data_IF_663276669842
#
_entry.id   IF_663276669842
#
_cell.length_a   1.000
_cell.length_b   1.000
_cell.length_c   1.000
_cell.angle_alpha   90.00
_cell.angle_beta   90.00
_cell.angle_gamma   90.00
#
_symmetry.space_group_name_H-M   'P 1'
#
loop_
_entity.id
_entity.type
_entity.pdbx_description
1 polymer ?
#
# COMPACT_ATOMS: atom_id res chain seq x y z
N UNK A 1 -6.54 -33.86 -13.02
CA UNK A 1 -5.30 -32.83 -12.89
C UNK A 1 -5.89 -31.52 -13.88
N UNK A 2 -6.73 -30.53 -13.45
CA UNK A 2 -6.38 -29.30 -14.70
C UNK A 2 -4.99 -28.79 -14.75
N UNK A 3 -5.13 -28.04 -16.42
CA UNK A 3 -3.85 -27.88 -16.53
C UNK A 3 -3.50 -26.14 -16.63
N UNK A 4 -3.46 -26.25 -15.52
CA UNK A 4 -2.99 -24.45 -14.74
C UNK A 4 -3.13 -23.22 -16.29
N UNK A 5 -2.47 -24.04 -17.13
CA UNK A 5 -2.14 -23.24 -18.22
C UNK A 5 -3.33 -22.68 -18.78
N UNK A 6 -4.15 -23.65 -19.21
CA UNK A 6 -5.22 -23.46 -19.86
C UNK A 6 -6.59 -22.34 -19.32
N UNK A 7 -6.41 -22.22 -17.87
CA UNK A 7 -7.38 -21.35 -16.96
C UNK A 7 -6.47 -20.34 -17.21
N UNK A 8 -5.30 -19.53 -17.27
CA UNK A 8 -4.96 -18.46 -17.67
C UNK A 8 -5.12 -17.72 -18.82
N UNK A 9 -4.81 -18.54 -20.27
CA UNK A 9 -5.05 -18.14 -21.55
C UNK A 9 -6.91 -18.28 -21.74
N UNK A 10 -7.77 -18.36 -20.90
CA UNK A 10 -9.09 -17.93 -21.35
C UNK A 10 -9.44 -16.50 -20.74
N UNK A 11 -8.63 -15.85 -19.76
CA UNK A 11 -9.40 -14.89 -19.26
C UNK A 11 -8.77 -13.71 -19.97
N UNK A 12 -8.65 -13.54 -21.33
CA UNK A 12 -8.01 -12.16 -22.30
C UNK A 12 -9.20 -10.74 -21.79
N UNK A 13 -9.19 -10.68 -20.60
CA UNK A 13 -9.54 -9.23 -19.71
C UNK A 13 -9.07 -8.04 -19.29
N UNK A 14 -7.53 -7.83 -18.97
CA UNK A 14 -7.02 -7.04 -18.40
C UNK A 14 -6.94 -5.24 -18.85
N UNK A 15 -7.56 -5.58 -20.00
CA UNK A 15 -6.76 -4.17 -20.78
C UNK A 15 -7.62 -3.04 -21.23
N UNK A 16 -9.12 -3.67 -20.80
CA UNK A 16 -10.32 -2.74 -21.17
C UNK A 16 -11.14 -2.29 -19.67
N UNK A 17 -10.26 -2.81 -18.68
CA UNK A 17 -10.77 -3.12 -17.08
C UNK A 17 -10.26 -1.67 -16.68
N UNK A 18 -8.93 -1.44 -16.88
CA UNK A 18 -8.00 -0.36 -16.38
C UNK A 18 -8.56 1.05 -16.67
N UNK A 19 -9.42 1.70 -18.41
CA UNK A 19 -10.19 2.32 -18.49
C UNK A 19 -10.91 2.85 -17.84
N UNK A 20 -11.61 1.81 -17.18
CA UNK A 20 -13.23 1.99 -16.73
C UNK A 20 -13.21 2.19 -15.26
N UNK A 21 -12.42 1.76 -14.22
CA UNK A 21 -12.03 2.34 -12.97
C UNK A 21 -11.18 3.41 -13.03
N UNK A 22 -10.61 4.12 -13.87
CA UNK A 22 -10.37 5.33 -14.42
C UNK A 22 -11.09 6.56 -14.31
N UNK A 23 -12.26 6.29 -14.93
CA UNK A 23 -13.27 6.88 -15.23
C UNK A 23 -14.48 6.89 -13.77
N UNK A 24 -14.30 6.25 -13.06
CA UNK A 24 -14.91 6.01 -11.90
C UNK A 24 -14.61 6.63 -10.50
N UNK A 25 -13.23 6.53 -10.39
CA UNK A 25 -12.12 7.26 -9.73
C UNK A 25 -12.24 8.64 -9.90
N UNK A 26 -12.47 9.38 -11.04
CA UNK A 26 -12.04 10.62 -11.87
C UNK A 26 -13.08 11.63 -11.64
N UNK A 27 -14.10 10.69 -11.57
CA UNK A 27 -15.80 11.19 -11.17
C UNK A 27 -16.12 11.52 -10.15
N UNK A 28 -15.71 10.47 -9.10
CA UNK A 28 -16.08 10.60 -7.54
C UNK A 28 -15.31 12.14 -7.01
N UNK A 29 -14.03 12.56 -7.71
CA UNK A 29 -12.98 13.75 -6.98
C UNK A 29 -13.40 15.18 -7.91
N UNK A 30 -14.33 14.72 -8.70
CA UNK A 30 -14.88 16.56 -9.51
C UNK A 30 -16.18 16.72 -9.74
N UNK A 31 -16.97 15.65 -9.45
CA UNK A 31 -18.63 15.88 -9.82
C UNK A 31 -19.67 15.16 -9.23
N UNK A 32 -20.24 15.05 -8.34
CA UNK A 32 -21.68 14.59 -7.72
C UNK A 32 -21.88 15.54 -6.65
N UNK A 33 -22.28 16.78 -6.77
CA UNK A 33 -23.22 17.86 -5.89
C UNK A 33 -24.77 17.67 -6.78
N UNK A 34 -25.35 16.80 -7.41
CA UNK A 34 -26.66 16.65 -7.88
C UNK A 34 -27.13 15.26 -7.97
N UNK A 35 -26.78 14.30 -7.89
CA UNK A 35 -27.04 12.66 -7.71
C UNK A 35 -27.38 11.76 -6.23
N UNK A 36 -27.95 11.90 -5.48
CA UNK A 36 -28.43 10.76 -4.18
C UNK A 36 -27.64 9.90 -4.33
N UNK A 37 -26.82 9.51 -4.34
CA UNK A 37 -25.55 8.37 -3.91
C UNK A 37 -25.71 8.93 -2.33
N UNK A 38 -26.22 8.11 -1.55
CA UNK A 38 -25.91 8.06 0.03
C UNK A 38 -24.54 8.35 0.54
N UNK A 39 -24.20 9.22 1.05
CA UNK A 39 -22.99 8.99 1.51
C UNK A 39 -22.51 8.45 2.14
N UNK A 40 -21.50 8.07 1.59
CA UNK A 40 -20.32 6.45 2.50
C UNK A 40 -20.24 7.48 3.69
N UNK A 41 -19.83 6.78 4.54
CA UNK A 41 -20.18 7.59 6.27
C UNK A 41 -18.96 7.03 6.00
N UNK A 42 -17.86 8.16 5.96
CA UNK A 42 -16.32 8.39 5.52
C UNK A 42 -16.25 8.63 7.75
N UNK A 43 -15.35 7.23 7.63
CA UNK A 43 -14.42 7.60 9.44
C UNK A 43 -13.30 8.36 9.10
N UNK A 44 -13.06 9.13 9.97
CA UNK A 44 -12.02 9.87 10.53
C UNK A 44 -11.27 8.96 10.15
N UNK A 45 -9.61 9.44 9.53
CA UNK A 45 -8.18 8.27 9.97
C UNK A 45 -7.94 8.04 11.04
N UNK A 46 -7.54 6.87 11.31
CA UNK A 46 -7.06 5.75 12.32
C UNK A 46 -5.54 6.82 12.68
N UNK A 47 -5.49 8.13 13.48
CA UNK A 47 -4.82 9.13 13.83
C UNK A 47 -3.65 8.76 14.63
N UNK A 48 -4.26 7.33 15.42
CA UNK A 48 -3.66 6.97 16.75
C UNK A 48 -1.97 6.35 16.29
N UNK A 49 -0.73 6.95 16.75
CA UNK A 49 0.20 6.97 16.65
C UNK A 49 0.42 4.92 16.80
N UNK A 50 -0.16 4.57 17.75
CA UNK A 50 0.07 3.51 18.58
C UNK A 50 -0.22 1.66 18.27
N UNK A 51 -1.44 2.45 17.14
CA UNK A 51 -1.93 1.30 16.24
C UNK A 51 -0.86 0.90 14.99
N UNK A 52 -0.38 1.52 14.43
CA UNK A 52 0.62 1.96 13.50
C UNK A 52 1.77 1.00 14.29
N UNK A 53 2.12 1.73 14.81
CA UNK A 53 3.41 0.79 15.91
C UNK A 53 3.27 -0.59 16.36
N UNK A 54 1.86 -0.86 16.09
CA UNK A 54 1.45 -2.18 16.37
C UNK A 54 1.69 -3.33 15.23
N UNK A 55 1.91 -2.41 13.83
CA UNK A 55 1.60 -2.74 12.67
C UNK A 55 2.94 -3.64 11.74
N UNK A 56 3.29 -4.43 11.45
CA UNK A 56 4.47 -5.49 11.23
C UNK A 56 4.06 -5.37 9.58
N UNK A 57 4.03 -5.19 8.83
CA UNK A 57 4.09 -5.61 7.67
C UNK A 57 5.35 -5.93 6.65
N UNK A 58 4.74 -6.79 5.68
CA UNK A 58 5.46 -8.04 5.02
C UNK A 58 5.46 -7.92 2.99
N UNK A 59 5.84 -7.56 2.87
CA UNK A 59 5.43 -7.40 0.96
C UNK A 59 5.80 -8.90 0.38
N UNK A 60 4.53 -9.45 -0.13
CA UNK A 60 4.92 -10.57 -1.08
C UNK A 60 4.34 -10.32 -2.44
N UNK A 61 4.53 -11.49 -3.27
CA UNK A 61 4.80 -11.34 -4.47
C UNK A 61 4.13 -12.45 -5.60
N UNK A 62 3.14 -12.27 -5.99
CA UNK A 62 2.16 -12.77 -6.76
C UNK A 62 3.25 -13.97 -7.67
N UNK A 63 2.89 -15.28 -8.41
CA UNK A 63 3.24 -15.96 -9.35
C UNK A 63 3.60 -14.73 -10.74
N UNK A 64 2.84 -13.99 -10.73
CA UNK A 64 3.18 -13.09 -12.12
C UNK A 64 3.91 -11.85 -11.42
N UNK A 65 4.41 -11.65 -10.31
CA UNK A 65 5.44 -10.77 -9.69
C UNK A 65 5.27 -9.77 -9.06
N UNK A 66 3.44 -9.68 -9.25
CA UNK A 66 2.77 -8.52 -8.66
C UNK A 66 2.67 -7.96 -7.05
N UNK A 67 3.06 -7.02 -6.54
CA UNK A 67 3.95 -7.06 -5.29
C UNK A 67 1.93 -6.82 -4.57
N UNK A 68 1.91 -7.42 -3.42
CA UNK A 68 0.71 -7.23 -2.55
C UNK A 68 1.48 -6.68 -0.82
N UNK A 69 0.88 -6.43 0.25
CA UNK A 69 0.99 -5.91 1.19
C UNK A 69 0.23 -7.08 2.38
N UNK A 70 0.74 -7.45 3.43
CA UNK A 70 0.29 -7.97 4.48
C UNK A 70 0.64 -7.55 5.48
N UNK A 71 -0.30 -7.42 6.24
CA UNK A 71 -0.13 -6.89 7.70
C UNK A 71 -0.63 -7.56 8.79
N UNK A 72 0.64 -7.70 10.31
CA UNK A 72 0.09 -8.11 11.33
C UNK A 72 -0.43 -7.31 12.02
N UNK A 73 -1.74 -7.15 12.81
CA UNK A 73 -2.14 -5.90 13.56
C UNK A 73 -1.47 -7.15 15.19
N UNK A 74 -0.69 -6.30 15.84
CA UNK A 74 -0.23 -6.95 17.57
C UNK A 74 -1.18 -5.99 18.38
N UNK A 75 -1.32 -6.50 19.31
CA UNK A 75 -1.79 -6.14 20.59
C UNK A 75 -3.49 -5.29 20.35
N UNK A 76 -4.41 -5.85 19.61
CA UNK A 76 -5.62 -5.85 18.85
C UNK A 76 -5.60 -4.72 18.42
N UNK A 77 -4.65 -3.83 17.66
CA UNK A 77 -4.37 -2.41 16.95
C UNK A 77 -5.78 -2.27 15.68
N UNK A 78 -6.36 -3.52 15.58
CA UNK A 78 -7.16 -3.82 14.34
C UNK A 78 -8.56 -3.29 15.07
N UNK A 79 -9.28 -3.36 16.58
CA UNK A 79 -10.28 -3.12 17.04
C UNK A 79 -10.11 -1.27 17.29
N UNK A 80 -9.37 -0.61 16.84
CA UNK A 80 -9.80 0.68 16.17
C UNK A 80 -9.99 1.04 15.20
N UNK A 81 -10.55 0.13 14.35
CA UNK A 81 -10.34 0.48 13.04
C UNK A 81 -12.72 -0.68 13.09
N UNK A 82 -13.37 1.07 12.57
CA UNK A 82 -14.66 0.86 11.89
C UNK A 82 -14.81 -0.51 11.45
N UNK A 83 -15.98 -1.19 11.45
CA UNK A 83 -15.94 -2.53 10.46
C UNK A 83 -16.98 -2.05 9.51
N UNK A 84 -16.64 -2.29 7.83
CA UNK A 84 -18.13 -2.47 6.83
C UNK A 84 -18.83 -3.37 7.13
N UNK A 85 -18.04 -4.89 7.46
CA UNK A 85 -18.16 -6.12 6.73
C UNK A 85 -18.39 -7.18 8.00
N UNK A 86 -18.62 -7.60 8.29
CA UNK A 86 -18.02 -9.05 9.27
C UNK A 86 -16.97 -8.32 10.69
N UNK A 87 -16.32 -9.23 10.71
CA UNK A 87 -15.40 -9.04 11.97
C UNK A 87 -13.95 -8.54 11.82
N UNK A 88 -13.19 -7.39 12.58
CA UNK A 88 -12.24 -7.15 12.49
C UNK A 88 -10.99 -7.13 12.97
N UNK A 89 -10.82 -8.49 13.66
CA UNK A 89 -10.17 -8.94 14.25
C UNK A 89 -9.87 -10.67 13.24
N UNK A 90 -8.56 -11.17 12.16
CA UNK A 90 -8.43 -11.79 11.71
C UNK A 90 -8.31 -13.44 12.82
N UNK A 91 -9.05 -14.58 12.86
CA UNK A 91 -9.09 -16.20 13.42
C UNK A 91 -8.19 -16.48 12.53
N UNK A 92 -7.40 -17.64 12.99
CA UNK A 92 -6.98 -18.72 11.91
C UNK A 92 -7.55 -19.32 10.86
N UNK A 93 -6.50 -19.54 9.49
CA UNK A 93 -7.58 -19.20 8.90
C UNK A 93 -7.96 -18.64 8.08
N UNK A 94 -8.16 -16.96 8.39
CA UNK A 94 -8.75 -16.08 7.78
C UNK A 94 -7.77 -14.73 7.60
N UNK A 95 -8.27 -13.71 7.17
CA UNK A 95 -7.93 -12.53 6.67
C UNK A 95 -9.35 -11.29 6.97
N UNK A 96 -8.57 -10.32 7.18
CA UNK A 96 -9.25 -8.84 7.30
C UNK A 96 -9.37 -7.98 5.87
N UNK A 97 -9.46 -7.25 5.45
CA UNK A 97 -9.17 -6.77 4.38
C UNK A 97 -9.32 -5.30 4.69
N UNK A 98 -8.89 -4.01 3.77
CA UNK A 98 -9.04 -2.45 3.90
C UNK A 98 -10.01 -2.97 2.49
N UNK A 99 -10.85 -1.55 2.92
CA UNK A 99 -12.18 -1.45 1.73
C UNK A 99 -11.55 -0.97 0.68
N UNK A 100 -10.89 -0.79 0.52
CA UNK A 100 -9.96 -0.80 -1.24
C UNK A 100 -9.57 -1.97 -1.68
N UNK A 101 -8.83 -2.95 -1.04
CA UNK A 101 -8.56 -3.77 -1.43
C UNK A 101 -9.35 -5.20 -1.59
N UNK A 102 -10.26 -4.77 -0.36
CA UNK A 102 -11.84 -5.76 -0.46
C UNK A 102 -12.49 -5.32 -2.19
N UNK A 103 -13.09 -4.23 -2.45
CA UNK A 103 -13.53 -3.62 -3.43
C UNK A 103 -12.92 -4.05 -5.27
N UNK A 104 -11.56 -4.22 -4.94
CA UNK A 104 -10.66 -4.45 -6.19
C UNK A 104 -10.83 -6.01 -5.82
N UNK A 105 -10.71 -7.16 -5.01
CA UNK A 105 -10.90 -8.47 -5.35
C UNK A 105 -12.01 -8.24 -5.08
N UNK A 106 -13.07 -7.90 -5.16
CA UNK A 106 -14.61 -8.37 -5.25
C UNK A 106 -14.84 -8.18 -6.81
N UNK A 107 -14.27 -6.60 -7.42
CA UNK A 107 -14.66 -6.80 -8.85
C UNK A 107 -13.43 -7.71 -9.89
N UNK A 108 -13.01 -7.96 -9.73
CA UNK A 108 -12.33 -9.27 -9.98
C UNK A 108 -12.76 -10.90 -9.81
N UNK A 109 -13.91 -10.70 -8.70
CA UNK A 109 -14.60 -12.15 -8.43
C UNK A 109 -13.62 -13.15 -7.71
N UNK A 110 -12.78 -12.65 -7.04
CA UNK A 110 -11.96 -13.43 -6.25
C UNK A 110 -12.85 -13.55 -4.84
N UNK A 111 -14.03 -13.07 -4.27
CA UNK A 111 -14.57 -13.63 -3.51
C UNK A 111 -15.98 -12.36 -3.69
N UNK A 112 -17.05 -12.61 -2.94
CA UNK A 112 -18.12 -11.83 -2.83
C UNK A 112 -18.72 -10.59 -1.76
N UNK A 113 -18.35 -11.55 -0.23
CA UNK A 113 -18.85 -11.17 0.50
C UNK A 113 -17.77 -11.71 1.96
N UNK A 114 -18.07 -11.31 3.25
CA UNK A 114 -16.81 -11.92 4.26
C UNK A 114 -17.60 -13.35 4.25
N UNK A 115 -16.93 -13.85 5.28
CA UNK A 115 -17.27 -15.67 5.36
C UNK A 115 -16.80 -16.45 3.65
N UNK A 116 -16.45 -15.49 2.82
CA UNK A 116 -15.67 -16.47 1.57
C UNK A 116 -14.79 -16.90 1.43
N UNK A 117 -14.43 -18.07 1.09
CA UNK A 117 -13.00 -18.79 1.22
C UNK A 117 -12.27 -18.39 -0.19
N UNK A 118 -11.09 -18.09 0.22
CA UNK A 118 -9.52 -18.27 -1.48
C UNK A 118 -9.39 -19.17 -1.41
N UNK A 119 -8.84 -20.32 -2.40
CA UNK A 119 -8.12 -21.07 -2.55
C UNK A 119 -6.82 -20.77 -3.25
N UNK A 120 -5.63 -21.30 -3.07
CA UNK A 120 -4.53 -21.14 -3.35
C UNK A 120 -3.70 -19.45 -3.40
N UNK A 121 -4.06 -18.58 -2.84
CA UNK A 121 -4.56 -16.92 -1.97
C UNK A 121 -2.94 -17.12 -1.25
N UNK A 122 -1.78 -16.85 -2.18
CA UNK A 122 -0.51 -16.93 -2.13
C UNK A 122 -0.18 -18.46 -1.24
N UNK A 123 -0.41 -19.04 -1.50
CA UNK A 123 -0.08 -20.38 -1.19
C UNK A 123 -1.15 -21.14 -0.01
N UNK A 124 -1.72 -20.58 0.05
CA UNK A 124 -2.74 -20.96 1.64
C UNK A 124 -4.44 -20.66 0.82
N UNK A 125 -4.71 -21.31 1.58
CA UNK A 125 -6.38 -21.40 1.68
C UNK A 125 -7.06 -20.41 2.79
N UNK A 126 -7.64 -19.79 2.75
CA UNK A 126 -8.24 -18.57 3.75
C UNK A 126 -9.42 -18.05 3.25
N UNK A 127 -9.82 -17.48 4.63
CA UNK A 127 -11.31 -17.16 4.32
C UNK A 127 -11.22 -15.43 4.68
N UNK A 128 -12.24 -14.89 3.54
CA UNK A 128 -12.45 -13.80 4.38
C UNK A 128 -13.31 -13.24 5.91
N UNK A 129 -12.53 -12.50 7.16
CA UNK A 129 -13.65 -12.66 8.41
C UNK A 129 -13.71 -11.38 8.03
N UNK A 130 -13.89 -10.12 7.59
CA UNK A 130 -14.29 -8.91 7.40
C UNK A 130 -13.32 -8.00 6.64
N UNK A 131 -14.06 -7.18 6.41
CA UNK A 131 -13.86 -5.37 5.37
C UNK A 131 -13.59 -4.49 6.73
N UNK A 132 -12.83 -3.72 6.88
CA UNK A 132 -12.41 -2.23 7.27
C UNK A 132 -13.03 -1.36 6.84
N UNK A 133 -13.94 -0.21 7.28
CA UNK A 133 -14.15 0.95 6.54
C UNK A 133 -13.05 1.49 6.03
N UNK A 134 -13.43 2.17 5.45
CA UNK A 134 -12.53 2.94 4.61
C UNK A 134 -11.64 4.28 5.08
N UNK A 135 -10.52 4.68 5.64
CA UNK A 135 -10.18 5.36 6.43
C UNK A 135 -9.21 6.56 5.59
N UNK A 136 -9.34 6.36 4.32
CA UNK A 136 -8.39 7.11 3.44
C UNK A 136 -7.09 6.91 3.62
N UNK A 137 -6.49 6.38 4.17
CA UNK A 137 -5.52 5.40 4.80
C UNK A 137 -4.65 4.59 4.08
N UNK A 138 -3.02 4.07 4.37
CA UNK A 138 -2.33 2.85 4.00
C UNK A 138 -3.37 1.35 4.29
N UNK A 139 -3.88 1.95 5.01
CA UNK A 139 -4.61 0.90 6.14
C UNK A 139 -5.79 0.24 4.67
N UNK A 140 -6.36 0.85 3.65
CA UNK A 140 -7.47 0.29 3.25
C UNK A 140 -7.00 -0.43 2.02
N UNK A 141 -5.72 -0.72 2.04
CA UNK A 141 -4.79 -1.67 0.73
C UNK A 141 -4.21 -2.90 1.26
N UNK A 142 -4.27 -3.23 2.49
CA UNK A 142 -3.43 -4.06 3.24
C UNK A 142 -4.61 -5.69 3.63
N UNK A 143 -3.88 -6.74 3.12
CA UNK A 143 -4.21 -7.23 4.00
C UNK A 143 -3.83 -8.38 5.59
N UNK A 144 -4.86 -8.03 6.51
CA UNK A 144 -4.19 -7.93 7.39
C UNK A 144 -4.57 -10.00 8.01
N UNK A 145 -3.66 -10.59 8.62
CA UNK A 145 -3.52 -11.75 8.34
C UNK A 145 -3.28 -12.33 10.18
N UNK A 146 -3.84 -13.27 10.20
CA UNK A 146 -3.76 -13.72 11.72
C UNK A 146 -1.90 -14.12 12.16
N UNK A 147 -1.45 -14.29 12.76
CA UNK A 147 -0.22 -14.50 13.15
C UNK A 147 0.47 -15.49 12.45
N UNK A 148 -0.40 -17.05 12.58
CA UNK A 148 -0.11 -18.08 11.63
C UNK A 148 0.56 -17.88 10.52
N UNK A 149 -1.14 -17.60 9.54
CA UNK A 149 -1.28 -16.79 8.51
C UNK A 149 0.00 -15.81 7.78
N UNK A 150 0.32 -14.89 8.59
CA UNK A 150 1.40 -14.30 7.96
C UNK A 150 2.67 -14.05 7.79
N UNK A 151 3.52 -15.93 8.87
CA UNK A 151 4.25 -16.10 8.78
C UNK A 151 4.56 -17.32 7.99
N UNK A 152 3.47 -18.01 7.10
CA UNK A 152 3.66 -18.49 6.31
C UNK A 152 3.55 -18.01 4.54
N UNK A 153 3.36 -16.60 4.69
CA UNK A 153 3.55 -15.80 3.41
C UNK A 153 4.77 -15.95 3.49
N UNK A 154 5.48 -16.03 2.23
CA UNK A 154 6.76 -15.55 1.85
C UNK A 154 6.90 -14.25 1.07
N UNK A 155 7.87 -13.52 2.06
CA UNK A 155 8.33 -12.00 1.54
C UNK A 155 9.43 -11.33 2.70
N UNK A 156 9.50 -10.20 2.64
CA UNK A 156 10.41 -9.60 3.20
C UNK A 156 9.31 -8.72 4.20
N UNK A 157 9.95 -8.88 6.00
CA UNK A 157 9.21 -8.29 6.38
C UNK A 157 9.79 -7.16 7.25
N UNK A 158 10.96 -6.75 6.77
CA UNK A 158 12.00 -5.61 7.55
C UNK A 158 12.15 -4.64 6.44
N UNK A 159 11.54 -4.40 5.27
CA UNK A 159 11.68 -3.51 3.91
C UNK A 159 10.16 -2.55 4.53
N UNK A 160 9.45 -2.92 4.44
CA UNK A 160 8.32 -2.21 4.55
C UNK A 160 8.01 -1.71 6.23
N UNK A 161 7.59 -0.52 6.32
CA UNK A 161 7.26 0.37 7.60
C UNK A 161 6.47 1.70 7.69
N UNK A 162 5.65 1.86 8.92
CA UNK A 162 4.95 3.06 8.73
C UNK A 162 5.12 4.29 9.73
N UNK A 163 5.30 5.49 9.34
CA UNK A 163 5.62 6.22 10.27
C UNK A 163 4.58 7.31 10.53
N UNK A 164 4.09 8.05 11.41
CA UNK A 164 3.26 8.96 11.31
C UNK A 164 4.02 10.23 10.60
N UNK A 165 3.32 10.97 9.98
CA UNK A 165 3.41 12.49 10.04
C UNK A 165 2.42 13.32 10.05
N UNK A 166 2.67 14.13 11.06
CA UNK A 166 1.46 14.56 12.15
C UNK A 166 0.04 13.54 12.84
N UNK A 167 -0.86 13.45 11.81
CA UNK A 167 -1.89 12.70 11.61
C UNK A 167 -2.14 11.39 10.76
N UNK A 168 -1.15 12.00 9.74
CA UNK A 168 -1.12 10.84 8.26
C UNK A 168 -0.13 9.84 8.58
N UNK A 169 -0.83 8.79 7.88
CA UNK A 169 0.22 7.55 8.56
C UNK A 169 0.90 7.63 6.75
N UNK A 170 2.06 7.46 6.92
CA UNK A 170 3.35 7.39 5.67
C UNK A 170 4.14 5.48 6.10
N UNK A 171 4.14 5.02 4.48
CA UNK A 171 4.70 3.80 4.24
C UNK A 171 5.84 4.18 3.62
N UNK A 172 6.84 3.34 4.19
CA UNK A 172 7.92 3.67 3.40
C UNK A 172 8.22 2.31 3.14
N UNK A 173 9.17 1.89 1.77
CA UNK A 173 9.63 0.62 1.57
C UNK A 173 11.54 0.88 1.48
N UNK A 174 12.06 0.51 2.24
CA UNK A 174 13.40 0.41 2.15
C UNK A 174 14.37 -0.78 1.55
N UNK A 175 15.38 0.10 0.97
CA UNK A 175 15.99 -0.32 0.22
C UNK A 175 17.84 -0.48 0.52
N UNK A 176 18.19 -1.29 0.03
CA UNK A 176 20.05 -0.86 0.20
C UNK A 176 20.90 0.23 -0.57
N UNK A 177 21.42 1.23 0.15
CA UNK A 177 21.80 2.23 -0.85
C UNK A 177 22.48 1.81 -2.00
N UNK A 178 23.07 0.54 -1.99
CA UNK A 178 23.38 0.38 -3.40
C UNK A 178 22.59 -0.46 -4.31
N UNK A 179 21.21 -0.45 -3.74
CA UNK A 179 20.26 -1.64 -4.70
C UNK A 179 19.43 -0.50 -5.73
N UNK A 180 19.10 -0.87 -6.80
CA UNK A 180 18.44 -0.57 -7.64
C UNK A 180 16.84 -0.81 -7.58
N UNK A 181 15.94 0.07 -7.86
CA UNK A 181 14.53 0.00 -7.59
C UNK A 181 14.65 -1.66 -7.89
N UNK A 182 13.37 -2.28 -6.98
CA UNK A 182 12.84 -4.26 -7.24
C UNK A 182 12.36 -3.83 -8.68
N UNK A 183 12.07 -4.72 -9.82
CA UNK A 183 11.25 -5.00 -10.90
C UNK A 183 9.86 -4.69 -11.33
N UNK A 184 9.43 -4.73 -10.00
CA UNK A 184 7.70 -4.20 -9.72
C UNK A 184 7.66 -2.57 -9.76
N UNK A 185 9.15 -2.32 -9.65
CA UNK A 185 8.35 -0.43 -9.14
C UNK A 185 9.36 0.43 -10.63
N UNK A 186 7.82 0.11 -11.28
CA UNK A 186 8.80 1.31 -12.83
C UNK A 186 8.45 2.48 -12.55
N UNK A 187 9.53 3.16 -13.07
CA UNK A 187 9.05 5.01 -12.83
C UNK A 187 8.92 5.38 -14.20
N UNK A 188 7.98 6.62 -13.94
CA UNK A 188 7.31 7.14 -15.30
C UNK A 188 7.68 8.37 -15.31
N UNK A 189 8.42 8.66 -14.00
CA UNK A 189 9.25 10.23 -13.94
C UNK A 189 10.58 10.41 -13.46
N UNK A 190 11.39 10.48 -13.99
CA UNK A 190 12.86 10.76 -13.01
C UNK A 190 13.82 9.90 -13.54
N UNK A 191 15.09 9.69 -12.86
CA UNK A 191 16.45 8.52 -13.73
C UNK A 191 16.94 8.22 -12.41
N UNK A 192 16.90 6.94 -11.84
CA UNK A 192 17.49 6.19 -10.50
C UNK A 192 18.32 5.13 -11.12
N UNK A 193 19.49 5.39 -10.29
CA UNK A 193 20.38 3.98 -10.57
C UNK A 193 20.83 3.85 -9.11
N UNK A 194 20.76 4.18 -8.13
CA UNK A 194 20.85 4.00 -6.74
C UNK A 194 20.76 4.54 -6.03
N UNK A 195 20.56 4.26 -4.15
CA UNK A 195 20.12 5.57 -3.35
C UNK A 195 21.24 6.14 -2.55
N UNK A 196 22.23 6.03 -3.07
CA UNK A 196 23.32 6.80 -2.73
C UNK A 196 23.28 8.77 -2.14
N UNK A 197 23.50 8.68 -0.96
CA UNK A 197 23.18 10.56 -0.83
C UNK A 197 23.85 11.31 -1.91
N UNK A 198 23.12 12.51 -2.49
CA UNK A 198 23.57 13.80 -2.89
C UNK A 198 23.94 14.58 -2.30
N UNK A 199 25.39 15.10 -2.66
CA UNK A 199 25.61 16.43 -2.00
C UNK A 199 25.46 17.48 -2.64
N UNK A 200 24.51 18.34 -2.03
CA UNK A 200 24.64 19.90 -2.80
C UNK A 200 25.10 21.04 -1.76
N UNK A 201 25.84 21.65 -2.50
CA UNK A 201 26.60 22.70 -1.76
C UNK A 201 27.07 22.04 -0.17
N UNK A 202 27.47 21.26 0.01
CA UNK A 202 28.19 20.50 0.88
C UNK A 202 26.84 20.25 1.96
N UNK A 203 25.59 19.73 1.62
CA UNK A 203 24.58 19.38 1.95
C UNK A 203 24.50 17.84 1.68
N UNK A 204 24.24 16.72 2.11
CA UNK A 204 23.91 15.99 2.09
C UNK A 204 22.30 15.76 2.11
N UNK A 205 21.38 15.37 1.31
CA UNK A 205 20.26 14.44 0.37
C UNK A 205 20.15 13.52 0.43
N UNK A 206 19.37 12.32 0.77
CA UNK A 206 18.92 10.85 0.89
C UNK A 206 17.98 10.89 -0.51
N UNK A 207 18.43 10.05 -1.83
CA UNK A 207 17.08 9.90 -2.98
C UNK A 207 15.89 9.08 -2.32
N UNK A 208 14.81 9.97 -2.53
CA UNK A 208 13.43 9.17 -2.21
C UNK A 208 12.80 9.07 -3.88
N UNK A 209 12.36 8.14 -4.43
CA UNK A 209 11.26 7.50 -5.13
C UNK A 209 9.61 7.40 -4.48
N UNK A 210 9.21 7.97 -4.95
CA UNK A 210 7.51 8.30 -4.62
C UNK A 210 6.71 7.15 -5.79
N UNK A 211 5.51 6.54 -4.85
CA UNK A 211 4.56 5.82 -5.47
C UNK A 211 3.71 7.34 -6.18
N UNK A 212 3.15 6.81 -7.12
CA UNK A 212 2.27 7.95 -7.97
C UNK A 212 1.20 8.91 -6.50
N UNK A 213 0.41 7.92 -6.53
CA UNK A 213 -0.62 8.68 -5.68
C UNK A 213 -0.28 9.43 -4.13
N UNK A 214 1.07 9.31 -3.80
CA UNK A 214 1.69 9.95 -2.66
C UNK A 214 2.37 11.01 -3.52
N UNK A 215 3.05 11.19 -4.59
CA UNK A 215 3.35 11.91 -4.97
C UNK A 215 2.61 13.30 -6.17
N UNK A 216 1.41 12.81 -6.30
CA UNK A 216 0.31 13.90 -6.40
C UNK A 216 -0.06 14.20 -4.98
N UNK A 217 -0.27 13.79 -4.14
CA UNK A 217 -0.77 14.35 -2.42
C UNK A 217 0.31 15.86 -2.50
N UNK A 218 1.75 15.19 -2.41
CA UNK A 218 2.98 16.20 -2.35
C UNK A 218 2.66 17.09 -3.14
N UNK A 219 2.83 16.89 -4.51
CA UNK A 219 2.13 17.95 -5.00
C UNK A 219 1.32 18.83 -5.01
N UNK A 220 0.18 18.64 -4.68
CA UNK A 220 -0.91 19.41 -4.35
C UNK A 220 -0.27 20.01 -3.03
N UNK A 221 -0.03 19.51 -1.80
CA UNK A 221 0.24 20.52 -0.81
C UNK A 221 1.55 21.39 -0.74
N UNK A 222 2.22 21.18 -2.02
CA UNK A 222 3.59 22.23 -2.59
C UNK A 222 5.03 21.69 -2.46
N UNK A 223 4.92 20.63 -1.48
CA UNK A 223 6.29 19.89 -0.63
C UNK A 223 7.23 20.04 -1.63
N UNK A 224 6.81 19.41 -3.02
CA UNK A 224 7.57 19.54 -4.36
C UNK A 224 6.93 19.66 -5.59
N UNK A 225 7.46 20.23 -7.07
CA UNK A 225 6.98 20.27 -7.96
C UNK A 225 7.61 19.46 -9.10
N UNK A 226 8.60 18.98 -9.05
CA UNK A 226 9.59 18.55 -9.85
C UNK A 226 10.98 17.57 -9.17
N UNK A 227 11.53 15.88 -10.04
CA UNK A 227 12.29 15.24 -10.00
C UNK A 227 13.57 16.62 -9.62
N UNK A 228 14.00 16.08 -8.74
CA UNK A 228 15.71 16.84 -8.18
C UNK A 228 15.46 18.06 -7.26
N UNK A 229 13.90 18.54 -7.05
CA UNK A 229 13.94 19.37 -5.47
C UNK A 229 13.80 18.42 -4.32
N UNK A 230 14.01 19.61 -3.15
CA UNK A 230 14.16 18.93 -1.88
C UNK A 230 12.98 19.00 -1.16
N UNK A 231 13.14 18.28 0.00
CA UNK A 231 12.07 18.50 1.31
C UNK A 231 12.80 17.97 2.60
N UNK A 232 12.61 18.54 3.80
CA UNK A 232 12.80 18.24 4.86
C UNK A 232 11.59 17.19 5.47
N UNK A 233 11.89 15.96 6.20
CA UNK A 233 11.33 14.92 6.66
C UNK A 233 12.06 14.68 8.00
N UNK A 234 11.35 14.63 9.16
CA UNK A 234 12.13 13.42 10.25
C UNK A 234 13.31 13.76 10.40
N UNK A 235 13.62 14.81 10.35
CA UNK A 235 15.18 15.23 10.34
C UNK A 235 16.19 15.18 9.80
N UNK A 236 15.13 14.92 8.51
CA UNK A 236 16.28 14.06 7.34
C UNK A 236 15.81 14.98 6.06
N UNK A 237 17.11 15.68 5.34
CA UNK A 237 16.92 15.95 4.50
C UNK A 237 16.54 15.12 2.55
N UNK A 238 15.66 15.12 1.99
CA UNK A 238 15.38 14.53 0.96
C UNK A 238 15.44 14.80 -0.33
N UNK A 239 15.54 14.33 -1.32
CA UNK A 239 15.88 14.83 -2.62
C UNK A 239 14.56 13.47 -3.85
N UNK A 240 13.79 13.97 -4.25
CA UNK A 240 13.07 13.50 -5.20
C UNK A 240 13.74 12.98 -6.51
N UNK A 241 14.02 11.47 -6.68
CA UNK A 241 14.69 11.18 -7.56
C UNK A 241 13.71 10.46 -8.76
N UNK A 242 12.89 10.16 -8.42
CA UNK A 242 11.80 9.90 -9.03
C UNK A 242 10.14 9.17 -8.44
N UNK A 243 9.31 9.22 -9.62
CA UNK A 243 7.94 9.15 -9.38
C UNK A 243 7.80 7.74 -9.84
N UNK A 244 7.11 6.77 -9.37
CA UNK A 244 6.86 5.41 -10.17
C UNK A 244 5.32 5.52 -11.02
N UNK A 245 5.34 4.80 -11.79
CA UNK A 245 4.09 4.16 -12.76
C UNK A 245 2.84 4.11 -11.79
N UNK A 246 1.85 4.54 -12.16
CA UNK A 246 0.32 4.24 -11.03
C UNK A 246 0.05 3.38 -11.68
N UNK A 247 -0.07 1.86 -10.40
CA UNK A 247 -0.39 0.79 -10.52
C UNK A 247 -1.56 0.24 -9.63
N UNK A 248 -2.35 1.56 -9.37
CA UNK A 248 -3.66 0.47 -8.60
C UNK A 248 -3.58 0.09 -7.18
N UNK A 249 -2.17 0.19 -6.51
CA UNK A 249 -1.96 -0.59 -5.52
C UNK A 249 -1.12 0.42 -4.12
N UNK A 250 -0.79 -0.39 -2.89
CA UNK A 250 -0.62 0.59 -2.20
C UNK A 250 1.04 0.88 -2.40
N UNK A 251 1.45 0.47 -3.32
CA UNK A 251 2.87 1.29 -3.81
C UNK A 251 2.89 2.58 -4.30
N UNK A 252 1.30 2.58 -4.76
CA UNK A 252 1.34 3.86 -5.51
C UNK A 252 1.28 5.34 -3.80
N UNK A 253 1.37 4.65 -2.69
CA UNK A 253 1.85 5.33 -1.17
C UNK A 253 2.92 5.50 -0.65
N UNK A 254 3.87 4.29 -1.42
CA UNK A 254 4.91 4.20 -0.74
C UNK A 254 6.09 5.45 -1.40
N UNK A 255 6.98 5.34 0.12
CA UNK A 255 8.43 6.11 -0.26
C UNK A 255 9.30 4.98 0.05
N UNK A 256 10.06 5.15 -1.30
CA UNK A 256 11.08 4.07 -1.74
C UNK A 256 12.29 4.53 -0.77
N UNK A 257 13.45 4.32 0.30
CA UNK A 257 14.02 5.03 1.08
C UNK A 257 15.35 4.28 1.42
N UNK A 258 16.29 5.21 1.40
CA UNK A 258 17.59 4.03 1.94
C UNK A 258 17.96 4.04 3.32
N UNK A 259 16.83 4.68 3.93
CA UNK A 259 17.01 4.78 5.32
C UNK A 259 15.83 3.80 6.44
N UNK A 260 16.10 3.03 7.32
CA UNK A 260 15.29 2.47 8.11
C UNK A 260 14.22 3.12 9.16
N UNK A 261 13.59 2.19 9.59
CA UNK A 261 12.82 3.16 10.80
C UNK A 261 13.55 3.53 11.95
N UNK A 262 14.36 3.08 12.35
CA UNK A 262 15.45 3.51 13.10
C UNK A 262 16.05 4.68 12.97
N UNK A 263 16.51 4.78 11.97
CA UNK A 263 17.45 6.00 11.42
C UNK A 263 16.82 7.50 10.87
N UNK A 264 15.36 6.83 10.55
CA UNK A 264 14.12 8.48 10.43
C UNK A 264 13.86 8.85 11.62
N UNK A 265 13.70 8.13 12.43
CA UNK A 265 13.46 7.95 13.82
C UNK A 265 14.12 8.43 14.97
N UNK A 266 15.48 8.40 14.96
CA UNK A 266 16.06 8.95 15.69
C UNK A 266 15.95 7.18 16.85
N UNK A 267 15.56 6.60 17.25
CA UNK A 267 15.39 5.68 18.18
C UNK A 267 16.45 4.50 18.29
N UNK A 268 17.16 4.55 18.95
CA UNK A 268 18.36 3.50 18.92
C UNK A 268 17.80 2.27 19.84
#
# INVERSE_FOLDING_TARGET
MVNVHEWILKEKIPIIFSVLVLVVVSIGYFGVSGLGLQNAEMNEPVSDPAVYDAIQLKVGFSPAGDAKVFALAKSNALSKYSVFEGNPLPEKGSMVLGELEADMMKSEKLFLKAGDSLDGFFGLTISVEGILMKTNGPADYFHFLSPVEFEKISGDSNRLFILMDGETAKVFYRLDRNAGLPGFAKLAEGTFTDFSPHEIAGVAYYPVVLGASESELMRSEKIFSKIGDTFEKFDKRFIVVGVLEKNASILDWVHFVPLGKQQLTGAN
#
